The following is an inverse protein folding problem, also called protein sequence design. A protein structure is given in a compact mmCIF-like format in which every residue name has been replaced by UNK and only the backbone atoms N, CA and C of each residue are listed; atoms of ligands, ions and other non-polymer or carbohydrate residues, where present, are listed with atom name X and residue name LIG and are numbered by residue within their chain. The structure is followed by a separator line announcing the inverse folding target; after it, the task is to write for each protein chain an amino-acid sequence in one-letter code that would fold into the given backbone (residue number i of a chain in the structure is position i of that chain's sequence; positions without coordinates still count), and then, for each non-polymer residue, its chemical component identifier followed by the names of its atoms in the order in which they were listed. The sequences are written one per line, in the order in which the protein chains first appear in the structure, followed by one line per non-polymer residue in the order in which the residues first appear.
data_IF_160379291430
#
_entry.id   IF_160379291430
#
_cell.length_a   1.000
_cell.length_b   1.000
_cell.length_c   1.000
_cell.angle_alpha   90.00
_cell.angle_beta   90.00
_cell.angle_gamma   90.00
#
_symmetry.space_group_name_H-M   'P 1'
#
loop_
_entity.id
_entity.type
_entity.pdbx_description
1 polymer ?
#
# COMPACT_ATOMS: atom_id res chain seq x y z
N UNK A 1 8.76 19.21 -27.82
CA UNK A 1 10.48 18.43 -28.38
C UNK A 1 10.44 17.32 -27.79
N UNK A 2 10.02 16.90 -27.26
CA UNK A 2 10.05 15.03 -26.59
C UNK A 2 9.85 14.56 -27.92
N UNK A 3 8.93 14.37 -28.64
CA UNK A 3 8.65 13.50 -30.24
C UNK A 3 10.20 13.32 -30.79
N UNK A 4 10.95 14.67 -30.88
CA UNK A 4 12.16 14.58 -31.38
C UNK A 4 13.44 14.26 -31.11
N UNK A 5 13.30 13.31 -30.03
CA UNK A 5 14.14 12.61 -29.30
C UNK A 5 15.21 11.76 -30.02
N UNK A 6 14.90 12.11 -31.41
CA UNK A 6 16.14 11.39 -32.20
C UNK A 6 17.33 12.84 -32.48
N UNK A 7 17.16 13.99 -32.23
CA UNK A 7 17.96 15.28 -32.46
C UNK A 7 18.19 15.90 -31.22
N UNK A 8 16.98 15.93 -30.48
CA UNK A 8 16.79 16.76 -28.96
C UNK A 8 16.58 16.16 -27.93
N UNK A 9 17.98 16.91 -26.69
CA UNK A 9 17.30 15.76 -25.39
C UNK A 9 16.28 17.11 -24.94
N UNK A 10 15.54 16.62 -23.83
CA UNK A 10 14.24 17.80 -23.04
C UNK A 10 14.46 17.45 -21.82
N UNK A 11 14.56 18.08 -20.88
CA UNK A 11 14.16 17.91 -19.73
C UNK A 11 12.91 18.87 -19.09
N UNK A 12 12.50 17.84 -18.61
CA UNK A 12 10.77 18.37 -18.57
C UNK A 12 10.35 18.31 -16.53
N UNK A 13 11.62 18.14 -15.52
CA UNK A 13 11.53 18.35 -14.29
C UNK A 13 12.59 18.46 -13.44
N UNK A 14 12.98 19.06 -12.82
CA UNK A 14 13.89 19.12 -11.89
C UNK A 14 15.02 18.48 -11.03
N UNK A 15 13.98 17.00 -11.11
CA UNK A 15 14.59 15.89 -10.39
C UNK A 15 15.30 15.09 -11.84
N UNK A 16 15.58 16.10 -13.30
CA UNK A 16 16.23 15.47 -14.36
C UNK A 16 17.47 16.00 -14.22
N UNK A 17 17.49 17.06 -13.43
CA UNK A 17 19.23 18.15 -13.78
C UNK A 17 20.07 17.36 -13.14
N UNK A 18 20.22 16.64 -12.37
CA UNK A 18 21.31 15.79 -12.19
C UNK A 18 21.58 14.52 -12.77
N UNK A 19 20.68 14.15 -13.59
CA UNK A 19 21.29 13.01 -14.54
C UNK A 19 21.42 13.41 -15.74
N UNK A 20 20.81 14.62 -16.26
CA UNK A 20 21.37 15.49 -17.65
C UNK A 20 23.13 15.83 -17.18
N UNK A 21 23.29 16.48 -16.10
CA UNK A 21 24.45 16.74 -15.93
C UNK A 21 25.85 15.70 -15.75
N UNK A 22 25.42 14.36 -14.86
CA UNK A 22 25.83 13.69 -15.06
C UNK A 22 26.30 12.92 -16.46
N UNK A 23 25.23 12.63 -17.43
CA UNK A 23 25.55 12.20 -19.29
C UNK A 23 26.65 13.10 -19.22
N UNK A 24 26.18 14.35 -19.53
CA UNK A 24 27.12 15.53 -20.13
C UNK A 24 28.51 15.74 -19.74
N UNK A 25 28.74 15.05 -18.09
CA UNK A 25 30.15 15.01 -17.66
C UNK A 25 30.67 13.50 -18.38
N UNK A 26 30.11 12.95 -18.39
CA UNK A 26 30.65 11.29 -18.87
C UNK A 26 30.70 11.28 -20.45
N UNK A 27 29.61 12.29 -21.76
CA UNK A 27 30.29 12.38 -22.73
C UNK A 27 30.29 13.53 -23.27
N UNK A 28 31.02 14.33 -22.58
CA UNK A 28 31.80 15.02 -23.27
C UNK A 28 30.99 15.95 -23.44
N UNK A 29 29.51 16.85 -22.98
CA UNK A 29 28.85 17.36 -23.65
C UNK A 29 27.81 17.18 -24.92
N UNK A 30 27.27 15.77 -25.19
CA UNK A 30 26.85 14.98 -26.11
C UNK A 30 25.64 13.47 -25.35
N UNK A 31 25.31 13.34 -26.03
CA UNK A 31 24.00 12.45 -25.83
C UNK A 31 23.86 10.81 -26.33
N UNK A 32 23.80 10.11 -26.09
CA UNK A 32 22.95 9.08 -27.03
C UNK A 32 21.84 9.13 -27.18
N UNK A 33 21.20 8.06 -28.43
CA UNK A 33 19.87 8.35 -28.86
C UNK A 33 18.96 7.38 -27.39
N UNK A 34 19.87 6.42 -26.84
CA UNK A 34 18.83 5.79 -25.40
C UNK A 34 18.74 7.19 -24.53
N UNK A 35 19.60 7.53 -24.16
CA UNK A 35 19.70 8.61 -23.21
C UNK A 35 18.51 9.95 -23.18
N UNK A 36 18.31 9.87 -24.56
CA UNK A 36 17.18 11.59 -25.29
C UNK A 36 15.80 10.63 -25.04
N UNK A 37 15.70 9.43 -25.26
CA UNK A 37 14.60 8.16 -25.58
C UNK A 37 14.03 8.21 -24.16
N UNK A 38 14.84 7.98 -23.31
CA UNK A 38 14.50 7.75 -21.76
C UNK A 38 13.90 9.13 -20.98
N UNK A 39 14.66 10.51 -21.72
CA UNK A 39 14.61 12.16 -21.19
C UNK A 39 12.90 12.33 -21.72
N UNK A 40 12.65 11.83 -23.19
CA UNK A 40 11.50 12.09 -23.78
C UNK A 40 10.40 11.38 -22.88
N UNK A 41 10.62 9.58 -22.86
CA UNK A 41 9.93 9.16 -22.10
C UNK A 41 9.09 9.77 -20.42
N UNK A 42 10.46 10.34 -19.73
CA UNK A 42 10.42 11.04 -18.41
C UNK A 42 9.51 12.07 -18.87
N UNK A 43 9.50 13.07 -19.91
CA UNK A 43 8.99 14.18 -20.01
C UNK A 43 7.20 13.88 -20.27
N UNK A 44 7.28 12.75 -21.12
CA UNK A 44 5.95 12.58 -21.36
C UNK A 44 4.72 11.93 -20.15
N UNK A 45 5.52 11.14 -19.01
CA UNK A 45 5.09 10.93 -17.76
C UNK A 45 4.94 12.32 -17.27
N UNK A 46 5.62 13.18 -16.84
CA UNK A 46 5.25 14.33 -16.34
C UNK A 46 4.06 15.12 -17.36
N UNK A 47 3.91 14.93 -18.49
CA UNK A 47 2.56 15.76 -19.46
C UNK A 47 1.70 15.32 -19.12
N UNK A 48 1.59 13.77 -19.19
CA UNK A 48 0.43 13.00 -19.53
C UNK A 48 -0.27 12.96 -17.74
N UNK A 49 0.34 12.97 -16.93
CA UNK A 49 0.08 13.06 -15.75
C UNK A 49 -0.86 14.38 -15.15
N UNK A 50 -0.09 15.39 -16.28
CA UNK A 50 -0.46 16.51 -15.50
C UNK A 50 -2.08 16.95 -16.67
N UNK A 51 -1.86 16.47 -17.78
CA UNK A 51 -3.28 16.45 -18.29
C UNK A 51 -3.93 15.95 -18.33
N UNK A 52 -3.48 14.53 -17.27
CA UNK A 52 -4.68 13.23 -16.43
C UNK A 52 -5.63 14.49 -15.38
N UNK A 53 -4.65 15.27 -14.56
CA UNK A 53 -5.21 15.75 -13.37
C UNK A 53 -6.48 16.92 -13.88
N UNK A 54 -5.50 17.61 -15.06
CA UNK A 54 -6.60 18.33 -15.50
C UNK A 54 -7.91 17.83 -16.05
N UNK A 55 -7.59 16.86 -16.89
CA UNK A 55 -9.19 16.22 -17.05
C UNK A 55 -10.19 16.23 -16.04
N UNK A 56 -9.49 15.06 -15.14
CA UNK A 56 -10.23 14.92 -14.17
C UNK A 56 -11.20 16.36 -13.29
N UNK A 57 -10.14 17.36 -13.19
CA UNK A 57 -10.73 18.63 -12.74
C UNK A 57 -12.01 18.88 -13.54
N UNK A 58 -11.82 19.03 -14.86
CA UNK A 58 -12.91 19.54 -15.79
C UNK A 58 -14.26 18.61 -15.57
N UNK A 59 -13.92 16.94 -15.52
CA UNK A 59 -14.38 16.13 -15.74
C UNK A 59 -15.63 15.90 -14.67
N UNK A 60 -15.00 17.03 -13.34
CA UNK A 60 -16.22 17.16 -12.27
C UNK A 60 -16.56 16.12 -11.96
N UNK A 61 -16.57 14.69 -12.10
CA UNK A 61 -17.05 13.62 -11.69
C UNK A 61 -18.39 13.21 -12.57
N UNK A 62 -18.17 13.99 -13.48
CA UNK A 62 -19.58 13.04 -14.54
C UNK A 62 -19.09 11.83 -15.07
N UNK A 63 -18.07 11.14 -15.15
CA UNK A 63 -17.53 9.59 -15.31
C UNK A 63 -17.57 9.93 -16.81
N UNK A 64 -17.57 10.72 -17.57
CA UNK A 64 -17.17 10.75 -18.94
C UNK A 64 -15.87 9.81 -19.64
N UNK A 65 -14.77 9.62 -18.81
CA UNK A 65 -13.75 9.07 -19.19
C UNK A 65 -13.44 8.62 -17.85
N UNK A 66 -12.67 7.37 -17.59
CA UNK A 66 -11.31 6.80 -16.42
C UNK A 66 -10.04 7.40 -16.87
N UNK A 67 -9.76 8.20 -16.20
CA UNK A 67 -8.04 8.65 -16.75
C UNK A 67 -7.00 8.32 -15.19
N UNK A 68 -6.52 7.52 -14.64
CA UNK A 68 -5.34 7.72 -13.72
C UNK A 68 -4.38 7.40 -13.97
N UNK A 69 -3.44 8.03 -13.14
CA UNK A 69 -1.55 8.42 -13.46
C UNK A 69 -1.41 8.50 -12.39
N UNK A 70 -0.47 7.56 -11.94
CA UNK A 70 0.46 7.44 -10.66
C UNK A 70 2.29 6.96 -11.11
N UNK A 71 2.42 8.24 -10.23
CA UNK A 71 4.03 8.34 -10.78
C UNK A 71 4.92 7.66 -10.02
N UNK A 72 4.54 6.79 -8.77
CA UNK A 72 5.34 6.42 -7.59
C UNK A 72 4.93 4.89 -7.91
N UNK A 73 6.11 3.87 -8.09
CA UNK A 73 5.97 2.46 -8.45
C UNK A 73 6.96 1.65 -6.99
N UNK A 74 7.00 1.04 -6.49
CA UNK A 74 7.57 0.20 -5.49
C UNK A 74 7.01 -1.80 -5.96
N UNK A 75 8.08 -2.19 -5.97
CA UNK A 75 8.48 -3.59 -6.23
C UNK A 75 8.22 -4.12 -5.15
N UNK A 76 7.35 -5.05 -5.62
CA UNK A 76 7.23 -6.00 -4.11
C UNK A 76 8.56 -6.97 -3.95
N UNK A 77 8.50 -7.97 -2.85
CA UNK A 77 9.06 -9.54 -2.69
C UNK A 77 9.09 -10.49 -4.06
N UNK A 78 7.36 -10.70 -4.37
CA UNK A 78 7.16 -11.35 -5.71
C UNK A 78 5.51 -11.16 -6.27
N UNK A 79 4.65 -11.09 -7.07
CA UNK A 79 3.83 -10.79 -7.51
C UNK A 79 3.11 -12.50 -6.58
N UNK A 80 1.65 -12.75 -7.76
CA UNK A 80 0.86 -13.73 -7.10
C UNK A 80 1.61 -15.06 -6.62
N UNK A 81 2.96 -15.16 -7.97
CA UNK A 81 3.42 -16.66 -7.30
C UNK A 81 5.22 -16.17 -7.13
N UNK A 82 5.75 -16.62 -6.56
CA UNK A 82 7.34 -16.45 -6.38
C UNK A 82 8.15 -16.09 -7.33
N UNK A 83 7.51 -17.13 -8.62
CA UNK A 83 8.38 -16.26 -10.18
C UNK A 83 7.92 -15.34 -10.72
N UNK A 84 6.96 -15.08 -9.98
CA UNK A 84 6.17 -13.50 -10.57
C UNK A 84 6.76 -12.25 -10.16
N UNK A 85 7.48 -11.03 -10.81
CA UNK A 85 7.34 -9.79 -10.19
C UNK A 85 5.79 -9.25 -9.98
N UNK A 86 5.79 -8.82 -8.70
CA UNK A 86 4.77 -7.95 -8.62
C UNK A 86 5.14 -6.31 -8.27
N UNK A 87 4.45 -5.19 -8.25
CA UNK A 87 4.20 -3.94 -8.31
C UNK A 87 3.53 -3.10 -7.43
N UNK A 88 3.29 -2.58 -6.43
CA UNK A 88 2.41 -1.63 -6.35
C UNK A 88 2.44 -0.10 -6.90
N UNK A 89 1.43 0.38 -7.21
CA UNK A 89 1.44 1.83 -7.86
C UNK A 89 0.74 2.62 -6.47
N UNK A 90 1.44 3.92 -6.05
CA UNK A 90 0.65 4.53 -5.25
C UNK A 90 2.05 4.91 -3.97
N UNK A 91 1.57 5.81 -3.21
CA UNK A 91 2.17 5.61 -1.82
C UNK A 91 1.55 5.03 -0.82
N UNK A 92 2.29 3.74 -0.42
CA UNK A 92 2.07 2.94 0.78
C UNK A 92 2.06 3.34 2.10
N UNK A 93 3.51 4.12 2.20
CA UNK A 93 3.93 4.55 3.45
C UNK A 93 2.73 5.86 3.71
N UNK A 94 1.75 6.43 2.97
CA UNK A 94 0.90 7.58 3.36
C UNK A 94 -0.33 6.98 4.02
N UNK A 95 -0.29 5.62 3.66
CA UNK A 95 -1.32 4.67 4.11
C UNK A 95 -0.94 4.17 5.40
N UNK A 96 0.24 3.67 5.82
CA UNK A 96 0.53 2.82 7.09
C UNK A 96 2.28 2.87 6.97
N UNK A 97 2.14 2.81 8.52
CA UNK A 97 3.70 2.79 9.35
C UNK A 97 4.03 1.04 8.98
N UNK A 98 4.83 0.32 8.66
CA UNK A 98 5.56 -0.67 9.11
C UNK A 98 6.61 -0.87 10.19
N UNK A 99 5.88 -1.21 11.42
CA UNK A 99 6.79 -0.66 12.36
C UNK A 99 7.82 -2.48 12.59
N UNK A 100 7.33 -3.11 11.89
CA UNK A 100 7.47 -4.96 12.21
C UNK A 100 7.45 -5.73 11.34
N UNK A 101 8.13 -6.81 11.19
CA UNK A 101 8.17 -7.86 10.59
C UNK A 101 9.03 -7.83 9.24
N UNK A 102 8.90 -8.97 7.69
CA UNK A 102 9.36 -9.01 6.50
C UNK A 102 8.41 -8.46 5.88
N UNK A 103 9.21 -7.70 4.65
CA UNK A 103 8.69 -6.99 3.40
C UNK A 103 7.18 -7.67 2.80
N UNK A 104 6.54 -6.67 2.94
CA UNK A 104 4.79 -7.03 2.50
C UNK A 104 5.02 -7.70 0.90
N UNK A 105 4.27 -8.72 0.51
CA UNK A 105 4.16 -9.27 -0.21
C UNK A 105 2.83 -9.04 -1.29
N UNK A 106 2.85 -9.44 -2.60
CA UNK A 106 1.75 -9.03 -3.45
C UNK A 106 0.08 -9.35 -2.29
N UNK A 107 0.05 -11.01 -2.10
CA UNK A 107 -0.85 -11.50 -1.47
C UNK A 107 -1.45 -11.44 -0.30
N UNK A 108 0.05 -10.67 0.61
CA UNK A 108 -0.51 -9.84 1.74
C UNK A 108 -1.42 -8.77 1.61
N UNK A 109 -0.97 -7.53 0.59
CA UNK A 109 -1.66 -6.35 0.20
C UNK A 109 -3.02 -6.71 -0.69
N UNK A 110 -3.19 -7.85 -1.01
CA UNK A 110 -4.60 -7.83 -1.33
C UNK A 110 -5.88 -8.54 0.04
N UNK A 111 -4.88 -8.87 1.09
CA UNK A 111 -5.45 -9.30 2.01
C UNK A 111 -5.60 -7.94 3.06
N UNK A 112 -5.06 -7.19 2.71
CA UNK A 112 -4.84 -5.79 3.47
C UNK A 112 -5.88 -5.00 2.77
N UNK A 113 -6.36 -4.77 1.92
CA UNK A 113 -6.98 -4.05 0.90
C UNK A 113 -8.78 -4.23 1.20
N UNK A 114 -8.30 -5.77 1.77
CA UNK A 114 -10.15 -6.92 1.79
C UNK A 114 -10.19 -6.31 3.54
N UNK A 115 -9.63 -6.65 3.89
CA UNK A 115 -9.36 -6.25 5.46
C UNK A 115 -9.87 -4.68 6.20
N UNK A 116 -8.85 -3.70 5.05
CA UNK A 116 -9.32 -2.51 5.52
C UNK A 116 -10.99 -1.69 4.37
N UNK A 117 -10.91 -2.13 3.77
CA UNK A 117 -12.51 -1.80 3.16
C UNK A 117 -13.10 -2.53 4.14
N UNK A 118 -12.96 -3.56 4.53
CA UNK A 118 -14.63 -4.26 5.33
C UNK A 118 -14.45 -3.63 6.93
N UNK A 119 -12.92 -2.90 7.28
CA UNK A 119 -13.27 -2.39 8.85
C UNK A 119 -14.18 -1.20 8.94
N UNK A 120 -13.66 -0.14 7.28
CA UNK A 120 -14.11 0.84 7.16
C UNK A 120 -16.03 0.92 7.18
N UNK A 121 -16.23 -0.18 7.40
CA UNK A 121 -17.59 -0.26 7.17
C UNK A 121 -18.14 -0.16 8.61
N UNK A 122 -17.72 -0.25 9.71
CA UNK A 122 -17.88 0.03 10.90
C UNK A 122 -17.75 1.02 11.78
N UNK A 123 -18.29 2.08 12.40
CA UNK A 123 -18.00 2.77 13.62
C UNK A 123 -17.91 2.45 15.03
N UNK A 124 -18.57 1.62 15.22
CA UNK A 124 -17.93 0.84 16.41
C UNK A 124 -16.79 -0.11 16.66
N UNK A 125 -16.39 -0.15 17.40
CA UNK A 125 -14.63 -0.64 17.79
C UNK A 125 -15.35 -2.28 18.16
N UNK A 126 -14.57 -2.59 16.40
CA UNK A 126 -14.91 -3.64 15.60
C UNK A 126 -13.40 -4.58 15.13
N UNK A 127 -13.31 -5.62 15.55
CA UNK A 127 -11.70 -6.72 14.90
C UNK A 127 -12.69 -7.58 14.11
N UNK A 128 -11.54 -7.50 13.26
CA UNK A 128 -11.65 -8.72 11.82
C UNK A 128 -10.64 -9.46 11.38
N UNK A 129 -10.84 -10.49 11.01
CA UNK A 129 -9.49 -11.81 10.82
C UNK A 129 -10.39 -12.52 9.28
N UNK A 130 -9.42 -11.83 8.29
CA UNK A 130 -9.40 -12.14 6.90
C UNK A 130 -8.57 -13.26 6.46
N UNK A 131 -8.71 -13.85 5.75
CA UNK A 131 -8.15 -14.49 5.07
C UNK A 131 -8.12 -15.48 3.52
N UNK A 132 -7.28 -15.15 2.66
CA UNK A 132 -8.13 -15.24 0.84
C UNK A 132 -9.02 -14.17 0.73
N UNK A 133 -8.72 -12.66 0.93
CA UNK A 133 -9.87 -11.64 0.97
C UNK A 133 -10.80 -12.01 1.47
N UNK A 134 -11.52 -12.75 2.38
CA UNK A 134 -12.55 -12.93 2.70
C UNK A 134 -12.51 -12.77 4.41
N UNK A 135 -13.55 -12.65 4.85
CA UNK A 135 -13.67 -12.89 6.34
C UNK A 135 -14.48 -14.08 7.48
N UNK A 136 -13.23 -14.57 7.86
CA UNK A 136 -13.34 -15.31 8.39
C UNK A 136 -14.00 -15.63 9.84
N UNK A 137 -13.86 -14.42 10.59
CA UNK A 137 -14.53 -14.29 11.93
C UNK A 137 -14.22 -12.50 11.71
N UNK A 138 -15.48 -12.03 12.66
CA UNK A 138 -15.86 -10.26 12.96
C UNK A 138 -16.66 -10.34 13.93
N UNK A 139 -16.09 -9.15 14.85
CA UNK A 139 -17.19 -9.03 15.81
C UNK A 139 -16.25 -7.39 16.55
N UNK A 140 -18.15 -6.69 17.09
CA UNK A 140 -18.08 -5.56 17.24
C UNK A 140 -18.28 -5.77 19.12
N UNK A 141 -17.61 -5.26 19.69
CA UNK A 141 -17.57 -5.12 21.47
C UNK A 141 -17.07 -4.14 22.03
N UNK A 142 -17.05 -3.83 23.13
CA UNK A 142 -16.29 -2.42 24.08
C UNK A 142 -15.31 -2.38 24.19
N UNK A 143 -14.42 -3.27 24.08
CA UNK A 143 -12.66 -4.08 24.16
C UNK A 143 -12.56 -4.59 23.12
N UNK A 144 -11.35 -4.22 22.54
CA UNK A 144 -10.46 -5.10 21.46
C UNK A 144 -10.13 -6.03 21.64
N UNK A 145 -10.25 -7.00 23.36
CA UNK A 145 -9.81 -8.25 23.50
C UNK A 145 -11.03 -8.70 23.74
N UNK A 146 -12.67 -8.40 24.06
CA UNK A 146 -13.38 -9.28 23.64
C UNK A 146 -14.00 -9.07 22.33
N UNK A 147 -13.68 -8.13 21.30
CA UNK A 147 -14.32 -8.01 19.82
C UNK A 147 -13.16 -9.56 19.64
N UNK A 148 -11.61 -9.40 19.72
CA UNK A 148 -10.90 -10.73 19.14
C UNK A 148 -11.24 -11.89 19.24
N UNK A 149 -11.90 -12.12 20.69
CA UNK A 149 -12.37 -13.09 21.19
C UNK A 149 -13.50 -13.47 20.15
N UNK A 150 -14.88 -13.15 20.01
CA UNK A 150 -15.91 -13.34 19.53
C UNK A 150 -15.61 -13.07 17.91
N UNK A 151 -14.45 -12.46 17.74
CA UNK A 151 -14.15 -12.61 16.11
C UNK A 151 -13.69 -14.12 15.84
N UNK A 152 -12.68 -14.70 16.65
CA UNK A 152 -12.36 -15.40 16.36
C UNK A 152 -13.11 -17.02 16.82
N UNK A 153 -13.80 -16.78 17.31
CA UNK A 153 -14.76 -17.83 17.75
C UNK A 153 -16.04 -18.41 16.68
N UNK A 154 -15.81 -17.49 15.66
CA UNK A 154 -16.55 -17.39 14.18
C UNK A 154 -15.91 -18.58 13.80
N UNK A 155 -14.70 -18.64 13.31
CA UNK A 155 -13.86 -19.76 12.74
C UNK A 155 -12.36 -19.50 12.90
N UNK A 156 -12.01 -20.33 14.19
CA UNK A 156 -10.74 -20.49 14.98
C UNK A 156 -9.63 -21.25 13.79
N UNK A 157 -10.16 -22.25 13.16
CA UNK A 157 -9.29 -23.00 12.15
C UNK A 157 -8.48 -21.94 11.15
N UNK A 158 -10.21 -21.33 10.12
CA UNK A 158 -9.44 -20.13 9.17
C UNK A 158 -8.54 -19.45 9.88
N UNK A 159 -8.67 -18.82 10.49
CA UNK A 159 -8.13 -17.63 11.31
C UNK A 159 -6.36 -18.02 11.38
N UNK A 160 -5.95 -18.99 11.51
CA UNK A 160 -4.37 -19.69 10.82
C UNK A 160 -3.97 -18.84 10.22
N UNK A 161 -3.34 -18.50 10.45
CA UNK A 161 -2.32 -17.32 8.81
C UNK A 161 -3.20 -16.34 8.61
N UNK A 162 -3.96 -16.03 8.94
CA UNK A 162 -4.77 -14.81 8.42
C UNK A 162 -4.08 -13.58 8.66
N UNK A 163 -4.72 -12.37 8.25
CA UNK A 163 -4.51 -11.23 8.29
C UNK A 163 -5.69 -10.32 9.53
N UNK A 164 -5.32 -9.93 10.38
CA UNK A 164 -5.78 -9.26 11.43
C UNK A 164 -6.10 -7.72 11.41
N UNK A 165 -7.19 -7.35 11.75
CA UNK A 165 -7.09 -5.46 11.38
C UNK A 165 -8.48 -5.42 12.48
N UNK A 166 -8.46 -4.25 13.29
CA UNK A 166 -9.23 -3.62 14.27
C UNK A 166 -9.25 -1.92 14.16
N UNK A 167 -9.96 -1.25 14.42
CA UNK A 167 -10.33 0.21 14.45
C UNK A 167 -9.84 0.65 15.82
N UNK A 168 -9.45 -0.06 16.96
CA UNK A 168 -9.13 -0.32 18.16
C UNK A 168 -8.27 0.66 18.22
N UNK A 169 -7.22 0.49 19.68
CA UNK A 169 -5.83 0.57 19.75
C UNK A 169 -5.84 -1.21 20.87
N UNK A 170 -4.56 -1.76 20.33
CA UNK A 170 -4.51 -2.73 20.62
C UNK A 170 -3.37 -2.76 22.36
N UNK A 171 -3.83 -2.96 23.22
CA UNK A 171 -3.54 -3.33 23.92
C UNK A 171 -2.74 -4.29 24.59
N UNK A 172 -1.98 -4.52 25.96
CA UNK A 172 -1.15 -5.85 26.46
C UNK A 172 -2.04 -6.98 26.50
N UNK A 173 -3.48 -6.75 27.00
CA UNK A 173 -4.08 -8.13 27.17
C UNK A 173 -4.72 -8.64 25.85
N UNK A 174 -4.85 -7.75 25.09
CA UNK A 174 -5.99 -8.55 23.78
C UNK A 174 -3.92 -8.62 23.01
N UNK A 175 -3.14 -7.90 23.31
CA UNK A 175 -2.12 -8.57 22.42
C UNK A 175 -1.12 -10.44 22.77
N UNK A 176 -1.68 -10.74 24.45
CA UNK A 176 -1.57 -11.82 24.98
C UNK A 176 -2.31 -12.93 24.09
N UNK A 177 -3.34 -12.71 24.30
CA UNK A 177 -4.78 -13.47 23.06
C UNK A 177 -4.33 -13.48 22.24
N UNK A 178 -4.06 -12.61 21.28
CA UNK A 178 -3.77 -12.43 20.06
C UNK A 178 -2.74 -13.54 19.43
N UNK A 179 -1.86 -13.32 20.41
CA UNK A 179 -0.48 -14.02 20.28
C UNK A 179 -0.29 -15.52 20.30
N UNK A 180 -1.56 -15.88 20.82
CA UNK A 180 -1.89 -17.50 20.97
C UNK A 180 -2.05 -18.23 19.31
N UNK A 181 -1.84 -17.35 18.35
CA UNK A 181 -2.32 -18.08 17.36
C UNK A 181 -1.33 -17.55 16.45
N UNK A 182 -1.52 -18.25 14.81
CA UNK A 182 -0.31 -17.94 13.79
C UNK A 182 -1.38 -16.70 13.04
N UNK A 183 -0.61 -15.70 12.79
CA UNK A 183 -1.17 -15.10 11.80
C UNK A 183 0.12 -14.62 11.04
N UNK A 184 -0.29 -13.57 9.91
CA UNK A 184 1.10 -12.91 8.43
C UNK A 184 0.57 -11.59 8.81
N UNK A 185 -0.19 -11.01 9.63
CA UNK A 185 -0.46 -9.48 9.15
C UNK A 185 -1.24 -9.38 10.55
N UNK A 186 -1.01 -7.81 11.13
CA UNK A 186 -1.69 -6.96 12.02
C UNK A 186 -1.80 -5.67 11.48
N UNK A 187 -3.17 -4.85 11.65
CA UNK A 187 -3.25 -3.90 11.40
C UNK A 187 -4.46 -2.95 12.68
N UNK A 188 -3.53 -1.99 13.24
CA UNK A 188 -4.45 -1.34 13.78
C UNK A 188 -4.03 0.41 13.96
N UNK A 189 -4.83 1.06 14.24
CA UNK A 189 -4.60 2.45 14.70
C UNK A 189 -3.56 2.85 14.99
N UNK A 190 -3.05 1.72 16.45
CA UNK A 190 -2.04 2.47 17.15
C UNK A 190 -1.86 1.12 18.11
N UNK A 191 -0.64 0.79 18.83
CA UNK A 191 -0.48 -0.60 20.17
C UNK A 191 0.67 0.59 21.02
N UNK A 192 -0.03 -0.20 22.22
CA UNK A 192 0.72 -0.19 23.40
C UNK A 192 2.39 -0.40 23.54
N UNK A 193 3.06 -0.32 24.42
CA UNK A 193 4.52 -0.36 23.97
C UNK A 193 4.76 -1.73 24.57
N UNK A 194 3.57 -2.27 25.29
CA UNK A 194 3.66 -3.97 26.19
C UNK A 194 3.17 -4.54 24.81
N UNK A 195 2.07 -4.41 23.85
CA UNK A 195 1.20 -5.14 23.10
C UNK A 195 2.41 -5.03 21.53
N UNK A 196 3.58 -4.40 21.51
CA UNK A 196 4.70 -4.35 20.35
C UNK A 196 5.24 -5.37 20.67
N UNK A 197 5.86 -5.44 22.09
CA UNK A 197 6.89 -6.19 22.69
C UNK A 197 6.35 -7.71 22.56
N UNK A 198 5.09 -8.13 22.65
CA UNK A 198 4.60 -9.39 22.70
C UNK A 198 4.16 -9.62 21.29
N UNK A 199 3.96 -8.87 20.11
CA UNK A 199 3.29 -9.03 19.30
C UNK A 199 4.68 -9.43 18.23
N UNK A 200 5.82 -8.35 18.29
CA UNK A 200 6.96 -8.26 17.95
C UNK A 200 8.20 -9.89 18.29
N UNK A 201 7.87 -10.79 19.18
CA UNK A 201 8.28 -11.61 18.88
C UNK A 201 9.11 -12.88 17.74
N UNK A 202 7.41 -12.33 16.98
CA UNK A 202 7.89 -13.45 15.96
C UNK A 202 8.63 -12.92 14.63
N UNK A 203 10.09 -12.76 14.30
CA UNK A 203 10.54 -11.88 13.70
C UNK A 203 9.53 -11.83 12.16
N UNK A 204 9.21 -12.44 11.45
CA UNK A 204 8.66 -12.37 10.35
C UNK A 204 7.07 -11.97 10.56
N UNK A 205 6.70 -11.60 11.30
CA UNK A 205 5.04 -11.37 11.14
C UNK A 205 4.70 -9.08 11.00
N UNK A 206 4.10 -9.26 10.09
CA UNK A 206 3.75 -7.74 9.47
C UNK A 206 3.16 -7.37 10.83
N UNK A 207 3.32 -5.80 10.96
CA UNK A 207 2.46 -5.57 12.22
C UNK A 207 2.84 -3.59 11.78
N UNK A 208 1.31 -3.33 11.04
CA UNK A 208 0.99 -2.11 10.46
C UNK A 208 0.19 -1.07 11.25
N UNK A 209 0.90 0.01 11.57
CA UNK A 209 -0.42 1.15 11.92
C UNK A 209 -0.81 1.78 10.78
N UNK A 210 -2.21 1.96 11.26
CA UNK A 210 -2.98 2.41 10.07
C UNK A 210 -2.64 3.65 10.16
N UNK A 211 -2.96 5.08 8.87
CA UNK A 211 -2.93 5.93 8.93
C UNK A 211 -3.91 6.83 8.78
N UNK A 212 -5.12 7.37 9.30
CA UNK A 212 -6.18 8.64 8.53
C UNK A 212 -5.55 9.14 7.35
N UNK A 213 -5.43 8.13 6.62
CA UNK A 213 -5.09 8.82 5.06
C UNK A 213 -6.42 8.88 4.40
N UNK A 214 -7.13 9.42 4.23
CA UNK A 214 -8.40 9.68 3.46
C UNK A 214 -8.07 9.28 2.04
N UNK A 215 -7.97 8.27 1.53
CA UNK A 215 -8.00 7.98 0.54
C UNK A 215 -9.19 8.08 -0.77
N UNK A 216 -9.57 8.87 -1.74
CA UNK A 216 -10.67 8.74 -2.08
C UNK A 216 -10.96 7.40 -2.82
N UNK A 217 -11.85 6.74 -2.19
CA UNK A 217 -12.77 5.79 -2.31
C UNK A 217 -12.90 6.12 -3.94
N UNK A 218 -12.17 5.81 -4.80
CA UNK A 218 -12.49 5.09 -6.12
C UNK A 218 -12.70 3.84 -6.24
N UNK A 219 -14.32 3.55 -6.36
CA UNK A 219 -14.86 2.03 -6.86
C UNK A 219 -15.11 2.07 -7.98
N UNK A 220 -14.17 0.90 -8.71
CA UNK A 220 -14.80 0.41 -10.00
C UNK A 220 -15.99 -0.35 -10.06
N UNK A 221 -17.29 0.70 -9.91
CA UNK A 221 -18.70 -0.03 -9.98
C UNK A 221 -18.94 -1.16 -11.89
#
# INVERSE_FOLDING_TARGET
AAKNYNDVIIVASQAQYKPLLDMLMEHGATSSLEERRWMAKEAFAVSSHYDSAIFNYFDAGEGSAFRCSVNSQKQLRYGENPHQKGYFYGNLEAMFDQIHGKEISYNNLLDINAAVDLIDEFDDLTFAILKHNNACGLASRTTVLDAWKDALAGDPVSAFGGVLITNGVIDKEAAEEINKIFFEVIIAPDYDVDALEILGQKKNRIILVRKEAKLPKKQLR
#
